data_IF_407887020619
#
_entry.id   IF_407887020619
#
_cell.length_a   1.000
_cell.length_b   1.000
_cell.length_c   1.000
_cell.angle_alpha   90.00
_cell.angle_beta   90.00
_cell.angle_gamma   90.00
#
_symmetry.space_group_name_H-M   'P 1'
#
loop_
_entity.id
_entity.type
_entity.pdbx_description
1 polymer ?
#
# COMPACT_ATOMS: atom_id res chain seq x y z
N UNK A 1 3.60 -22.96 12.96
CA UNK A 1 4.04 -21.42 12.11
C UNK A 1 5.55 -21.21 12.29
N UNK A 2 5.76 -20.12 11.81
CA UNK A 2 7.33 -20.01 11.77
C UNK A 2 7.61 -19.40 13.40
N UNK A 3 9.11 -19.75 14.07
CA UNK A 3 9.18 -19.29 15.11
C UNK A 3 8.85 -17.54 15.38
N UNK A 4 9.36 -17.03 14.52
CA UNK A 4 9.28 -15.40 14.92
C UNK A 4 7.28 -15.17 14.20
N UNK A 5 6.24 -15.70 13.72
CA UNK A 5 5.17 -15.54 13.56
C UNK A 5 4.38 -14.54 14.27
N UNK A 6 3.94 -13.48 14.05
CA UNK A 6 3.20 -12.20 14.61
C UNK A 6 2.39 -13.42 15.42
N UNK A 7 1.60 -13.00 16.57
CA UNK A 7 0.53 -13.44 17.22
C UNK A 7 -0.14 -12.15 17.93
N UNK A 8 -0.05 -11.03 16.98
CA UNK A 8 -0.71 -9.78 17.60
C UNK A 8 -1.86 -9.62 16.72
N UNK A 9 -3.10 -9.18 17.51
CA UNK A 9 -4.60 -9.40 16.52
C UNK A 9 -4.90 -7.22 16.63
N UNK A 10 -5.89 -7.14 16.03
CA UNK A 10 -6.49 -5.85 15.77
C UNK A 10 -7.84 -6.06 15.50
N UNK A 11 -8.40 -4.95 15.45
CA UNK A 11 -9.66 -4.76 15.10
C UNK A 11 -10.24 -4.29 13.97
N UNK A 12 -10.85 -5.30 13.34
CA UNK A 12 -11.03 -5.43 12.28
C UNK A 12 -11.99 -4.37 11.45
N UNK A 13 -12.49 -3.90 10.38
CA UNK A 13 -13.62 -2.95 9.58
C UNK A 13 -14.81 -3.36 9.95
N UNK A 14 -15.18 -4.87 10.57
CA UNK A 14 -16.27 -5.64 11.27
C UNK A 14 -16.57 -5.54 12.49
N UNK A 15 -15.35 -4.84 13.52
CA UNK A 15 -15.24 -4.51 14.57
C UNK A 15 -14.51 -6.14 15.10
N UNK A 16 -14.01 -6.95 14.46
CA UNK A 16 -13.62 -8.22 14.66
C UNK A 16 -12.73 -8.62 14.98
N UNK A 17 -11.86 -9.09 16.04
CA UNK A 17 -10.23 -9.33 16.36
C UNK A 17 -9.85 -10.15 15.16
N UNK A 18 -8.79 -9.70 14.28
CA UNK A 18 -8.23 -10.37 13.41
C UNK A 18 -6.78 -10.70 13.60
N UNK A 19 -5.81 -11.03 12.77
CA UNK A 19 -4.92 -11.55 12.92
C UNK A 19 -3.93 -10.24 12.09
N UNK A 20 -2.96 -10.21 12.72
CA UNK A 20 -1.75 -8.75 12.26
C UNK A 20 -0.58 -9.38 12.00
N UNK A 21 -0.18 -9.25 10.26
CA UNK A 21 1.25 -9.66 9.56
C UNK A 21 1.90 -8.44 9.01
N UNK A 22 2.95 -7.90 9.25
CA UNK A 22 3.91 -7.36 8.04
C UNK A 22 3.63 -7.99 6.57
N UNK A 23 3.00 -8.56 5.93
CA UNK A 23 2.88 -8.96 4.75
C UNK A 23 3.28 -8.00 3.67
N UNK A 24 3.45 -6.56 3.44
CA UNK A 24 3.96 -6.31 2.75
C UNK A 24 6.05 -5.71 2.58
N UNK A 25 6.65 -6.23 4.10
CA UNK A 25 7.73 -6.53 4.65
C UNK A 25 8.01 -4.68 5.37
N UNK A 26 6.87 -3.85 5.56
CA UNK A 26 7.45 -2.17 6.54
C UNK A 26 7.93 -3.11 7.92
N UNK A 27 7.94 -4.00 8.58
CA UNK A 27 9.28 -4.08 9.19
C UNK A 27 10.74 -3.99 8.51
N UNK A 28 10.76 -4.85 7.57
CA UNK A 28 12.31 -4.68 7.45
C UNK A 28 12.59 -3.49 6.73
N UNK A 29 11.69 -2.63 5.75
CA UNK A 29 11.83 -1.38 5.68
C UNK A 29 12.67 -0.29 6.62
N UNK A 30 11.28 -0.55 7.83
CA UNK A 30 11.86 0.52 9.15
C UNK A 30 13.19 0.03 9.88
N UNK A 31 13.98 -1.18 9.87
CA UNK A 31 14.78 -2.04 9.99
C UNK A 31 16.19 -1.43 9.20
N UNK A 32 15.62 -1.53 8.13
CA UNK A 32 16.87 -0.88 7.48
C UNK A 32 16.89 0.93 7.28
N UNK A 33 15.89 1.33 7.52
CA UNK A 33 16.39 3.09 7.86
C UNK A 33 16.97 3.56 9.30
N UNK A 34 16.03 2.47 10.05
CA UNK A 34 17.11 2.89 11.28
C UNK A 34 18.63 2.54 11.14
N UNK A 35 18.85 1.68 10.97
CA UNK A 35 20.62 0.87 10.94
C UNK A 35 20.85 1.84 10.02
N UNK A 36 20.22 2.27 8.39
CA UNK A 36 21.05 3.33 8.02
C UNK A 36 21.32 4.85 8.91
N UNK A 37 20.50 4.97 9.50
CA UNK A 37 20.35 6.31 10.21
C UNK A 37 21.34 5.94 11.32
N UNK A 38 21.59 5.04 12.25
CA UNK A 38 22.81 4.73 13.16
C UNK A 38 23.72 5.24 12.16
N UNK A 39 23.67 4.30 11.12
CA UNK A 39 25.63 4.24 10.68
C UNK A 39 25.78 5.94 9.84
N UNK A 40 24.69 5.96 9.67
CA UNK A 40 25.41 7.63 8.53
C UNK A 40 25.65 8.62 10.16
N UNK A 41 24.90 8.79 11.36
CA UNK A 41 25.12 9.43 12.52
C UNK A 41 26.20 8.88 13.52
N UNK A 42 26.99 7.99 13.09
CA UNK A 42 27.87 7.37 13.69
C UNK A 42 29.19 7.96 12.67
N UNK A 43 28.65 8.56 11.62
CA UNK A 43 29.69 8.82 10.04
C UNK A 43 30.05 10.33 10.08
N UNK A 44 29.34 11.27 10.73
CA UNK A 44 29.01 12.70 10.48
C UNK A 44 30.46 13.27 10.37
N UNK A 45 31.62 12.72 10.05
CA UNK A 45 33.38 13.39 10.18
C UNK A 45 33.42 13.18 8.44
N UNK A 46 32.25 11.88 7.78
CA UNK A 46 32.52 11.56 6.59
C UNK A 46 31.54 12.40 5.06
N UNK A 47 30.39 13.00 5.73
CA UNK A 47 29.23 13.40 4.84
C UNK A 47 29.22 14.90 5.84
N UNK A 48 28.22 15.55 4.76
CA UNK A 48 27.72 16.97 5.21
C UNK A 48 26.40 16.73 4.66
N UNK A 49 25.57 17.85 5.56
CA UNK A 49 23.99 18.28 5.13
C UNK A 49 23.21 17.72 6.23
N UNK A 50 22.05 17.61 5.52
CA UNK A 50 20.98 17.05 6.21
C UNK A 50 20.00 15.55 6.42
N UNK A 51 20.30 14.71 7.59
CA UNK A 51 19.46 13.92 7.01
C UNK A 51 17.84 13.44 7.82
N UNK A 52 16.92 13.38 6.78
CA UNK A 52 15.70 13.39 7.40
C UNK A 52 15.47 11.94 7.55
N UNK A 53 14.85 11.27 8.90
CA UNK A 53 14.75 9.70 8.54
C UNK A 53 12.75 9.92 8.60
N UNK A 54 11.96 10.02 8.08
CA UNK A 54 10.51 9.68 7.52
C UNK A 54 9.86 8.62 7.85
N UNK A 55 9.07 7.92 8.85
CA UNK A 55 8.06 7.30 9.22
C UNK A 55 6.93 7.17 8.65
N UNK A 56 6.50 6.55 7.46
CA UNK A 56 5.44 6.81 6.98
C UNK A 56 4.10 5.96 7.63
N UNK A 57 3.49 6.15 7.77
CA UNK A 57 2.14 5.28 8.39
C UNK A 57 1.20 5.25 7.39
N UNK A 58 0.39 4.09 7.24
CA UNK A 58 -1.29 3.99 6.59
C UNK A 58 -0.72 4.27 4.71
N UNK A 59 0.30 3.54 4.81
CA UNK A 59 0.57 2.89 3.07
C UNK A 59 -0.14 2.28 2.38
N UNK A 60 -0.37 0.81 3.28
CA UNK A 60 -1.53 0.02 2.31
C UNK A 60 -2.84 0.72 2.03
N UNK A 61 -3.07 1.68 2.47
CA UNK A 61 -4.27 1.72 2.42
C UNK A 61 -4.43 3.88 1.45
N UNK A 62 -2.79 3.93 0.85
CA UNK A 62 -2.93 5.23 -0.16
C UNK A 62 -2.87 6.08 1.12
N UNK A 63 -2.91 6.32 2.00
CA UNK A 63 -3.49 7.84 2.80
C UNK A 63 -1.90 8.55 3.30
N UNK A 64 -1.25 7.39 3.63
CA UNK A 64 -0.11 7.97 4.82
C UNK A 64 0.27 8.77 4.40
N UNK A 65 1.28 9.32 3.04
CA UNK A 65 1.93 10.21 2.80
C UNK A 65 0.85 11.31 2.47
N UNK A 66 -0.33 11.33 2.13
CA UNK A 66 -1.16 12.45 2.09
C UNK A 66 -1.45 13.22 3.05
N UNK A 67 -1.77 12.13 4.29
CA UNK A 67 -2.20 12.69 5.62
C UNK A 67 -1.04 13.24 6.58
N UNK A 68 0.69 13.03 6.42
CA UNK A 68 1.88 14.12 6.54
C UNK A 68 1.51 15.14 6.10
N UNK A 69 1.38 15.22 4.83
CA UNK A 69 1.22 16.53 3.83
C UNK A 69 0.61 17.29 4.67
N UNK A 70 -0.58 17.19 4.68
CA UNK A 70 -1.88 17.68 5.00
C UNK A 70 -1.80 18.33 6.89
N UNK A 71 -1.19 17.45 7.70
CA UNK A 71 -0.67 17.90 9.06
C UNK A 71 0.98 18.85 8.88
N UNK A 72 0.72 19.35 7.91
CA UNK A 72 2.16 20.04 7.78
C UNK A 72 3.54 19.74 8.15
N UNK A 73 3.48 17.97 7.46
CA UNK A 73 5.04 18.05 7.63
C UNK A 73 6.07 18.81 7.19
N UNK A 74 6.38 19.49 6.34
CA UNK A 74 7.14 20.34 6.09
C UNK A 74 7.26 22.20 6.76
N UNK A 75 6.32 22.62 7.63
CA UNK A 75 5.81 23.32 8.66
C UNK A 75 6.87 23.27 10.07
N UNK A 76 7.02 22.00 9.78
CA UNK A 76 7.92 20.63 11.21
C UNK A 76 9.54 20.60 10.63
N UNK A 77 9.99 20.35 9.30
CA UNK A 77 11.02 20.12 8.69
C UNK A 77 11.48 20.65 7.74
N UNK A 78 12.40 20.91 7.23
CA UNK A 78 13.11 21.60 6.04
C UNK A 78 12.82 20.62 5.00
N UNK A 79 12.01 20.94 4.02
CA UNK A 79 11.63 20.22 2.69
C UNK A 79 13.29 19.46 2.13
N UNK A 80 13.98 18.33 1.82
CA UNK A 80 14.67 18.11 1.41
C UNK A 80 14.84 17.88 0.03
N UNK A 81 16.47 18.31 -0.77
CA UNK A 81 16.70 18.24 -1.89
C UNK A 81 16.19 17.23 -2.79
N UNK A 82 16.26 16.13 -1.83
CA UNK A 82 16.10 14.49 -2.71
C UNK A 82 15.36 13.95 -1.97
N UNK A 83 14.44 12.81 -2.10
CA UNK A 83 13.61 12.14 -1.32
C UNK A 83 14.13 10.45 -1.79
N UNK A 84 14.58 9.71 -1.09
CA UNK A 84 15.03 8.20 -1.44
C UNK A 84 13.51 7.06 -0.68
N UNK A 85 13.39 6.20 -1.22
CA UNK A 85 12.62 5.17 -0.57
C UNK A 85 12.67 3.41 -1.25
N UNK A 86 12.68 2.58 -0.61
CA UNK A 86 12.77 1.42 -0.74
C UNK A 86 11.70 0.53 -0.95
N UNK A 87 11.58 -0.57 -1.46
CA UNK A 87 10.34 -1.79 -0.81
C UNK A 87 11.16 -3.17 -1.39
N UNK A 88 11.05 -4.18 -0.33
CA UNK A 88 11.53 -5.53 -0.25
C UNK A 88 10.41 -6.07 -1.48
N UNK A 89 10.79 -6.77 -2.60
CA UNK A 89 10.12 -7.11 -3.49
C UNK A 89 10.75 -9.00 -3.57
N UNK A 90 9.84 -9.91 -4.49
CA UNK A 90 10.65 -11.02 -4.66
C UNK A 90 11.28 -11.62 -5.64
N UNK A 91 12.47 -10.74 -5.90
CA UNK A 91 13.93 -10.57 -6.82
C UNK A 91 14.66 -11.35 -6.50
N UNK A 92 15.88 -11.97 -6.85
CA UNK A 92 16.50 -12.70 -6.64
C UNK A 92 17.80 -11.87 -5.56
N UNK A 93 18.00 -12.72 -4.82
CA UNK A 93 19.09 -12.07 -3.48
C UNK A 93 20.39 -11.11 -3.67
N UNK A 94 20.18 -9.90 -3.15
CA UNK A 94 21.37 -9.54 -3.77
C UNK A 94 20.91 -8.23 -4.96
N UNK A 95 20.02 -8.67 -5.54
CA UNK A 95 19.42 -7.63 -6.91
C UNK A 95 19.07 -6.79 -6.06
N UNK A 96 19.04 -5.24 -6.74
CA UNK A 96 18.51 -3.97 -6.51
C UNK A 96 17.70 -3.12 -7.84
N UNK A 97 16.80 -3.07 -7.80
CA UNK A 97 16.02 -2.72 -9.66
C UNK A 97 15.63 -0.83 -9.12
N UNK A 98 16.42 -0.41 -10.14
CA UNK A 98 15.89 1.04 -10.35
C UNK A 98 15.92 1.02 -11.35
N UNK A 99 14.96 2.33 -11.77
CA UNK A 99 14.61 2.50 -13.25
C UNK A 99 14.54 4.00 -13.51
N UNK A 100 14.55 5.49 -14.24
CA UNK A 100 14.32 6.52 -13.65
C UNK A 100 13.31 6.30 -15.15
N UNK A 101 12.26 7.54 -14.24
CA UNK A 101 10.48 7.74 -14.75
C UNK A 101 9.58 6.89 -13.74
N UNK A 102 8.17 6.78 -13.96
CA UNK A 102 7.84 6.24 -13.85
C UNK A 102 7.47 4.88 -12.95
N UNK A 103 7.84 4.38 -12.50
CA UNK A 103 8.77 2.78 -11.50
C UNK A 103 7.44 2.25 -11.16
N UNK A 104 6.16 2.22 -11.04
CA UNK A 104 5.08 1.99 -10.16
C UNK A 104 3.79 2.53 -11.05
N UNK A 105 2.68 1.60 -10.96
CA UNK A 105 1.62 2.13 -11.50
C UNK A 105 0.57 3.63 -10.15
N UNK A 106 0.08 4.04 -10.84
CA UNK A 106 -1.21 5.17 -10.16
C UNK A 106 -2.16 4.18 -9.57
N UNK A 107 -2.70 4.08 -8.11
CA UNK A 107 -3.54 3.47 -7.73
C UNK A 107 -4.74 3.96 -7.17
N UNK A 108 -5.94 4.06 -7.10
CA UNK A 108 -7.00 4.56 -6.55
C UNK A 108 -8.28 3.29 -6.41
N UNK A 109 -8.52 2.81 -4.87
CA UNK A 109 -9.53 2.22 -4.49
C UNK A 109 -10.92 2.61 -4.13
N UNK A 110 -11.69 2.12 -4.96
CA UNK A 110 -13.38 2.34 -4.69
C UNK A 110 -13.89 1.05 -3.78
N UNK A 111 -14.95 2.26 -3.39
CA UNK A 111 -16.02 1.29 -2.68
C UNK A 111 -17.01 1.07 -3.60
N UNK A 112 -17.92 -0.26 -3.78
CA UNK A 112 -18.96 0.01 -4.50
C UNK A 112 -20.01 -0.64 -3.31
N UNK A 113 -21.22 -0.06 -3.40
CA UNK A 113 -22.15 -1.11 -2.83
C UNK A 113 -23.16 -1.28 -3.53
N UNK A 114 -23.91 -2.62 -3.26
CA UNK A 114 -25.08 -2.80 -3.78
C UNK A 114 -26.40 -3.08 -3.48
N UNK A 115 -26.61 -2.75 -3.48
CA UNK A 115 -28.66 -2.28 -2.94
C UNK A 115 -29.74 -3.65 -3.92
N UNK A 116 -30.54 -3.68 -3.07
CA UNK A 116 -31.47 -4.63 -4.13
C UNK A 116 -32.59 -5.50 -2.96
N UNK A 117 -33.65 -5.35 -3.23
CA UNK A 117 -34.79 -6.10 -2.44
C UNK A 117 -34.48 -7.70 -2.29
N UNK A 118 -34.40 -7.86 -1.39
CA UNK A 118 -34.33 -9.58 -0.85
C UNK A 118 -35.86 -10.03 -0.80
N UNK A 119 -36.17 -11.08 -1.02
CA UNK A 119 -36.91 -12.44 -1.37
C UNK A 119 -36.88 -13.79 -0.90
N UNK A 120 -38.05 -14.50 -1.34
CA UNK A 120 -37.75 -15.93 -1.21
C UNK A 120 -36.94 -16.84 -2.35
N UNK A 121 -36.17 -17.81 -2.04
CA UNK A 121 -35.21 -18.61 -3.10
C UNK A 121 -35.98 -19.02 -4.10
N UNK A 122 -37.55 -19.49 -3.31
CA UNK A 122 -38.18 -20.22 -4.81
C UNK A 122 -38.52 -18.86 -5.69
N UNK A 123 -38.83 -18.07 -5.79
CA UNK A 123 -39.21 -17.10 -5.99
C UNK A 123 -38.24 -15.68 -6.80
N UNK A 124 -37.52 -16.28 -6.45
CA UNK A 124 -35.98 -15.07 -7.11
C UNK A 124 -36.17 -14.46 -8.28
N UNK A 125 -37.17 -14.66 -9.09
CA UNK A 125 -37.27 -13.79 -10.09
C UNK A 125 -38.38 -12.51 -9.57
N UNK A 126 -38.74 -12.43 -8.52
CA UNK A 126 -39.51 -11.24 -7.83
C UNK A 126 -38.04 -10.46 -6.75
N UNK A 127 -37.04 -10.89 -6.75
CA UNK A 127 -36.27 -10.06 -6.11
C UNK A 127 -35.27 -9.19 -6.79
N UNK A 128 -34.59 -8.74 -6.57
CA UNK A 128 -33.48 -7.87 -7.12
C UNK A 128 -32.51 -8.45 -6.44
N UNK A 129 -31.22 -8.88 -6.72
CA UNK A 129 -30.48 -10.06 -5.50
C UNK A 129 -29.01 -9.36 -5.64
N UNK A 130 -28.91 -8.39 -4.74
CA UNK A 130 -27.25 -8.06 -4.45
C UNK A 130 -26.09 -8.66 -5.23
N UNK A 131 -26.18 -9.63 -4.38
CA UNK A 131 -24.66 -11.08 -5.00
C UNK A 131 -25.27 -11.47 -5.98
N UNK A 132 -26.29 -11.36 -7.19
CA UNK A 132 -25.92 -11.31 -8.57
C UNK A 132 -25.40 -10.95 -9.53
N UNK A 133 -25.33 -9.37 -9.04
CA UNK A 133 -25.14 -7.64 -9.23
C UNK A 133 -23.67 -7.84 -9.13
N UNK A 134 -23.12 -8.20 -7.84
CA UNK A 134 -21.68 -8.34 -7.51
C UNK A 134 -21.20 -9.04 -8.34
N UNK A 135 -21.27 -10.42 -8.39
CA UNK A 135 -20.58 -11.58 -9.52
C UNK A 135 -20.85 -10.92 -10.93
N UNK A 136 -21.80 -10.53 -11.25
CA UNK A 136 -21.70 -9.65 -12.47
C UNK A 136 -20.85 -8.45 -12.89
N UNK A 137 -20.30 -7.67 -11.75
CA UNK A 137 -19.13 -6.90 -12.17
C UNK A 137 -17.77 -7.37 -11.36
N UNK A 138 -17.83 -8.71 -10.98
CA UNK A 138 -16.44 -9.24 -10.76
C UNK A 138 -15.96 -9.87 -12.30
N UNK A 139 -16.98 -10.47 -12.96
CA UNK A 139 -16.44 -11.32 -13.65
C UNK A 139 -16.33 -10.29 -15.13
N UNK A 140 -16.86 -9.10 -15.23
CA UNK A 140 -16.58 -8.24 -16.24
C UNK A 140 -15.44 -7.28 -15.96
N UNK A 141 -15.33 -7.24 -14.22
CA UNK A 141 -14.59 -5.77 -14.36
C UNK A 141 -12.40 -5.62 -15.35
N UNK A 142 -12.67 -7.06 -15.49
CA UNK A 142 -11.11 -7.38 -15.55
C UNK A 142 -11.20 -7.26 -17.14
N UNK A 143 -12.46 -7.17 -17.85
CA UNK A 143 -12.55 -7.07 -19.40
C UNK A 143 -12.33 -5.58 -19.84
N UNK A 144 -12.70 -4.63 -18.93
CA UNK A 144 -12.95 -3.28 -19.09
C UNK A 144 -11.20 -2.82 -18.65
N UNK A 145 -11.22 -3.42 -17.69
CA UNK A 145 -9.67 -3.26 -17.34
C UNK A 145 -8.74 -3.62 -18.58
N UNK A 146 -9.06 -4.68 -19.28
CA UNK A 146 -7.79 -5.14 -20.26
C UNK A 146 -7.99 -4.03 -21.36
N UNK A 147 -9.08 -3.44 -21.67
CA UNK A 147 -9.52 -2.47 -22.75
C UNK A 147 -8.75 -1.07 -22.53
N UNK A 148 -8.61 -1.00 -21.76
CA UNK A 148 -8.16 0.64 -20.95
C UNK A 148 -6.48 0.94 -20.74
N UNK A 149 -5.91 -0.70 -20.38
CA UNK A 149 -4.38 -0.71 -20.10
C UNK A 149 -4.13 -0.16 -22.06
N UNK A 150 -2.97 1.21 -21.82
CA UNK A 150 -2.56 1.68 -22.89
C UNK A 150 -1.56 0.54 -23.30
N UNK A 151 -0.85 0.13 -23.76
CA UNK A 151 0.71 -0.58 -24.31
C UNK A 151 1.93 0.82 -23.57
N UNK A 152 2.49 0.12 -22.84
CA UNK A 152 3.40 1.12 -22.58
C UNK A 152 4.29 1.57 -23.60
N UNK A 153 4.77 2.76 -23.70
CA UNK A 153 5.11 3.90 -24.44
C UNK A 153 6.64 3.70 -24.50
N UNK A 154 7.08 2.92 -24.58
CA UNK A 154 8.52 2.89 -24.37
C UNK A 154 9.28 3.87 -25.29
N UNK A 155 9.58 5.02 -25.50
CA UNK A 155 10.53 6.45 -26.00
C UNK A 155 12.04 5.68 -25.37
#
# INVERSE_FOLDING_TARGET
GAPYASTATATGPDGRPVPVMHACGHDAHLACVAAAGRWLAARRDRWRGTLLLLGQPAEETLGGARAMLEDGLYDRVTPPDEVLAQHTAPFPAGMVAHAEGPVLAGSRTLAVAFEGDGGHAATAHLAADPLRAAAGLVTRLPEVAAGESGRPTVT
#
